data_IF_554876665280
#
_entry.id   IF_554876665280
#
_cell.length_a   1.000
_cell.length_b   1.000
_cell.length_c   1.000
_cell.angle_alpha   90.00
_cell.angle_beta   90.00
_cell.angle_gamma   90.00
#
_symmetry.space_group_name_H-M   'P 1'
#
loop_
_entity.id
_entity.type
_entity.pdbx_description
1 polymer ?
#
# COMPACT_ATOMS: atom_id res chain seq x y z
N UNK A 1 -9.02 -6.65 3.38
CA UNK A 1 -7.92 -5.77 2.63
C UNK A 1 -8.73 -4.23 2.80
N UNK A 2 -9.66 -3.90 2.64
CA UNK A 2 -10.34 -2.53 2.79
C UNK A 2 -9.86 -1.57 4.68
N UNK A 3 -10.01 -3.19 5.57
CA UNK A 3 -10.12 -2.64 6.92
C UNK A 3 -8.46 -2.46 7.08
N UNK A 4 -7.84 -3.16 6.09
CA UNK A 4 -6.61 -3.05 6.72
C UNK A 4 -5.72 -1.74 5.81
N UNK A 5 -6.37 -1.18 4.87
CA UNK A 5 -6.02 0.12 4.45
C UNK A 5 -6.16 1.22 5.39
N UNK A 6 -7.71 1.12 5.89
CA UNK A 6 -7.95 2.01 6.56
C UNK A 6 -7.33 2.50 8.14
N UNK A 7 -6.86 1.08 8.72
CA UNK A 7 -5.49 1.08 9.86
C UNK A 7 -4.77 1.48 9.50
N UNK A 8 -3.81 1.17 8.63
CA UNK A 8 -2.66 1.77 8.12
C UNK A 8 -2.73 3.29 7.64
N UNK A 9 -4.41 4.22 7.12
CA UNK A 9 -3.96 5.58 7.28
C UNK A 9 -4.19 5.82 8.26
N UNK A 10 -4.93 5.38 9.23
CA UNK A 10 -5.31 6.09 10.48
C UNK A 10 -4.35 5.94 11.41
N UNK A 11 -2.88 4.72 11.05
CA UNK A 11 -1.35 5.24 11.94
C UNK A 11 -0.75 6.08 11.21
N UNK A 12 -1.07 6.23 9.89
CA UNK A 12 -0.07 7.84 8.95
C UNK A 12 -0.01 8.87 9.59
N UNK A 13 -1.82 9.27 10.33
CA UNK A 13 -1.81 10.53 10.90
C UNK A 13 -1.13 10.45 12.61
N UNK A 14 -0.69 9.65 12.47
CA UNK A 14 -0.05 9.95 13.89
C UNK A 14 1.53 9.39 14.03
N UNK A 15 2.09 9.20 12.80
CA UNK A 15 3.52 9.48 12.92
C UNK A 15 4.17 10.36 12.82
N UNK A 16 5.32 10.85 13.31
CA UNK A 16 6.17 11.86 13.43
C UNK A 16 7.26 11.75 12.49
N UNK A 17 7.94 10.31 12.37
CA UNK A 17 9.31 10.02 11.96
C UNK A 17 9.37 9.78 11.03
N UNK A 18 10.32 10.16 9.59
CA UNK A 18 10.09 10.08 8.15
C UNK A 18 10.54 8.90 7.94
N UNK A 19 11.23 8.13 8.53
CA UNK A 19 11.22 6.73 8.21
C UNK A 19 10.24 5.67 8.53
N UNK A 20 9.50 5.79 9.37
CA UNK A 20 8.39 5.61 9.50
C UNK A 20 7.15 5.97 9.09
N UNK A 21 6.83 7.06 8.41
CA UNK A 21 6.08 7.17 7.91
C UNK A 21 6.19 6.62 6.00
N UNK A 22 7.22 6.05 5.95
CA UNK A 22 8.07 6.09 4.37
C UNK A 22 7.76 4.10 4.57
N UNK A 23 7.94 3.45 5.70
CA UNK A 23 7.92 2.35 5.88
C UNK A 23 6.14 2.03 5.62
N UNK A 24 5.16 2.83 6.36
CA UNK A 24 3.57 2.79 6.19
C UNK A 24 3.12 2.83 4.75
N UNK A 25 3.78 3.40 3.74
CA UNK A 25 3.60 4.04 2.88
C UNK A 25 4.04 2.44 1.79
N UNK A 26 5.15 2.15 1.79
CA UNK A 26 5.25 0.64 1.24
C UNK A 26 4.35 -0.20 1.45
N UNK A 27 4.06 -0.40 2.99
CA UNK A 27 2.75 -0.99 3.26
C UNK A 27 1.27 -0.95 2.58
N UNK A 28 1.44 0.17 2.47
CA UNK A 28 -0.23 0.32 1.89
C UNK A 28 0.09 0.35 0.27
N UNK A 29 0.96 0.84 -0.58
CA UNK A 29 1.18 0.40 -1.74
C UNK A 29 1.37 -0.95 -1.78
N UNK A 30 2.20 -1.95 -1.55
CA UNK A 30 1.52 -3.13 -1.14
C UNK A 30 0.55 -4.00 -1.21
N UNK A 31 -0.14 -3.64 -0.87
CA UNK A 31 -1.71 -3.64 0.13
C UNK A 31 -2.46 -3.43 -1.44
N UNK A 32 -2.46 -2.74 -1.77
CA UNK A 32 -3.23 -1.84 -3.06
C UNK A 32 -2.48 -2.15 -4.08
N UNK A 33 -1.62 -2.97 -4.59
CA UNK A 33 -1.36 -3.78 -5.52
C UNK A 33 -1.78 -5.27 -5.62
N UNK A 34 -1.56 -5.78 -4.51
CA UNK A 34 -2.21 -7.38 -4.36
C UNK A 34 -3.77 -6.80 -4.77
N UNK A 35 -4.34 -5.59 -4.29
CA UNK A 35 -5.96 -5.77 -4.43
C UNK A 35 -5.97 -5.70 -6.40
N UNK A 36 -5.43 -5.09 -6.71
CA UNK A 36 -5.38 -4.38 -7.88
C UNK A 36 -5.54 -5.44 -8.92
N UNK A 37 -4.25 -6.31 -8.26
CA UNK A 37 -3.80 -7.77 -9.36
C UNK A 37 -5.26 -8.76 -9.67
N UNK A 38 -5.76 -8.68 -8.46
CA UNK A 38 -7.47 -9.74 -8.28
C UNK A 38 -8.27 -9.05 -8.29
N UNK A 39 -8.57 -7.55 -8.90
CA UNK A 39 -9.59 -6.96 -9.84
C UNK A 39 -9.51 -7.04 -11.16
N UNK A 40 -8.06 -6.94 -11.58
CA UNK A 40 -7.47 -7.08 -13.09
C UNK A 40 -7.55 -8.57 -13.56
N UNK A 41 -7.68 -9.40 -12.48
CA UNK A 41 -7.32 -10.98 -12.70
C UNK A 41 -5.59 -10.98 -13.57
N UNK A 42 -5.22 -9.38 -13.75
CA UNK A 42 -3.88 -10.06 -14.18
C UNK A 42 -2.48 -9.04 -13.69
N UNK A 43 -1.48 -9.56 -13.57
CA UNK A 43 -0.40 -8.66 -12.46
C UNK A 43 0.45 -7.59 -12.79
N UNK A 44 0.04 -6.97 -14.01
CA UNK A 44 0.63 -6.52 -15.09
C UNK A 44 0.23 -4.80 -14.27
N UNK A 45 -0.64 -4.39 -13.63
CA UNK A 45 -0.42 -3.05 -13.16
C UNK A 45 0.15 -3.34 -11.90
N UNK A 46 -0.17 -4.14 -11.07
CA UNK A 46 0.50 -4.44 -9.68
C UNK A 46 1.92 -4.53 -9.60
N UNK A 47 2.36 -5.11 -10.68
CA UNK A 47 3.82 -4.79 -10.28
C UNK A 47 4.90 -3.51 -10.91
N UNK A 48 3.92 -3.18 -11.98
CA UNK A 48 4.36 -1.80 -11.70
C UNK A 48 4.45 -0.56 -10.95
N UNK A 49 3.49 -0.80 -10.44
CA UNK A 49 2.99 -0.22 -8.84
C UNK A 49 4.42 -0.41 -7.77
N UNK A 50 4.45 -1.80 -7.70
CA UNK A 50 5.36 -2.23 -6.72
C UNK A 50 6.90 -1.55 -7.03
N UNK A 51 7.15 -1.61 -8.54
CA UNK A 51 8.49 -1.08 -9.13
C UNK A 51 8.62 0.60 -8.75
N UNK A 52 7.45 0.94 -9.08
CA UNK A 52 7.70 2.53 -8.90
C UNK A 52 7.70 3.41 -7.21
N UNK A 53 7.29 2.74 -6.49
CA UNK A 53 7.23 2.71 -5.27
C UNK A 53 7.63 1.78 -4.64
#
# INVERSE_FOLDING_TARGET
>A
MLMILLSLNMMFFFLNHPMSMGMILILQTLTISIQSGMVMKTFWMSYILTITM
#
